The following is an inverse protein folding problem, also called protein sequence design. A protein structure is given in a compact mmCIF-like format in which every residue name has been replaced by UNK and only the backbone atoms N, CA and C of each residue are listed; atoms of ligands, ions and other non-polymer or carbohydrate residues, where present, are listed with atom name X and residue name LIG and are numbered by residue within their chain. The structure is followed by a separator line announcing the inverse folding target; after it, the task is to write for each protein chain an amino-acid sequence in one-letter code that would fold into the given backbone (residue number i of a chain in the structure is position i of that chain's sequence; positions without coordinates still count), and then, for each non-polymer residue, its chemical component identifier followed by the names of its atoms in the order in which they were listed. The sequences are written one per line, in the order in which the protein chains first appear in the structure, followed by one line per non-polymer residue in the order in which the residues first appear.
data_IF_912400694681
#
_entry.id   IF_912400694681
#
_cell.length_a   1.000
_cell.length_b   1.000
_cell.length_c   1.000
_cell.angle_alpha   90.00
_cell.angle_beta   90.00
_cell.angle_gamma   90.00
#
_symmetry.space_group_name_H-M   'P 1'
#
loop_
_entity.id
_entity.type
_entity.pdbx_description
1 polymer ?
#
# COMPACT_ATOMS: atom_id res chain seq x y z
N UNK A 1 -14.67 2.33 19.50
CA UNK A 1 -14.26 0.68 19.97
C UNK A 1 -13.39 -0.69 19.48
N UNK A 2 -13.80 -0.34 17.67
CA UNK A 2 -12.84 -1.16 16.86
C UNK A 2 -11.37 -1.35 16.96
N UNK A 3 -10.73 0.25 16.79
CA UNK A 3 -9.13 0.20 16.86
C UNK A 3 -8.64 0.01 18.53
N UNK A 4 -9.50 0.20 19.62
CA UNK A 4 -9.12 -0.51 20.32
C UNK A 4 -8.97 -2.03 20.74
N UNK A 5 -9.61 -2.73 20.34
CA UNK A 5 -9.13 -4.33 20.27
C UNK A 5 -8.52 -4.65 18.90
N UNK A 6 -8.49 -4.28 17.75
CA UNK A 6 -6.64 -3.94 17.22
C UNK A 6 -5.72 -4.31 17.87
N UNK A 7 -5.09 -3.43 18.58
CA UNK A 7 -4.08 -2.72 19.50
C UNK A 7 -3.58 -4.00 20.52
N UNK A 8 -4.84 -4.72 21.21
CA UNK A 8 -4.72 -5.83 21.58
C UNK A 8 -4.20 -6.85 21.14
N UNK A 9 -4.78 -7.47 20.09
CA UNK A 9 -4.47 -8.52 19.09
C UNK A 9 -2.94 -8.22 18.58
N UNK A 10 -2.60 -6.77 18.35
CA UNK A 10 -1.04 -6.85 18.15
C UNK A 10 -0.13 -7.02 19.12
N UNK A 11 -0.50 -7.31 20.36
CA UNK A 11 0.49 -7.62 21.61
C UNK A 11 0.15 -9.38 22.04
N UNK A 12 -0.68 -9.84 20.48
CA UNK A 12 -0.79 -11.39 21.32
C UNK A 12 0.60 -11.73 20.44
N UNK A 13 1.27 -12.45 21.35
CA UNK A 13 2.86 -13.36 20.87
C UNK A 13 2.95 -13.89 19.88
N UNK A 14 2.26 -14.66 18.31
CA UNK A 14 1.84 -14.82 17.20
C UNK A 14 1.76 -13.66 16.55
N UNK A 15 1.01 -12.61 16.77
CA UNK A 15 1.09 -11.54 15.71
C UNK A 15 2.26 -10.47 16.26
N UNK A 16 2.89 -10.76 17.61
CA UNK A 16 3.83 -9.41 17.97
C UNK A 16 4.99 -9.97 17.07
N UNK A 17 5.40 -11.09 17.27
CA UNK A 17 6.50 -12.00 16.48
C UNK A 17 6.91 -11.63 15.04
N UNK A 18 5.89 -11.54 14.28
CA UNK A 18 5.61 -10.79 13.09
C UNK A 18 6.39 -9.30 12.53
N UNK A 19 5.50 -9.14 13.75
CA UNK A 19 5.20 -7.62 13.56
C UNK A 19 6.32 -6.86 14.13
N UNK A 20 7.01 -7.59 14.89
CA UNK A 20 9.07 -6.53 15.45
C UNK A 20 9.72 -7.84 14.77
N UNK A 21 9.79 -8.76 13.94
CA UNK A 21 10.89 -9.21 13.17
C UNK A 21 11.19 -8.02 11.67
N UNK A 22 12.58 -7.61 11.94
CA UNK A 22 12.82 -7.37 10.89
C UNK A 22 12.59 -7.53 9.36
N UNK A 23 12.93 -8.78 9.11
CA UNK A 23 11.87 -9.30 7.88
C UNK A 23 10.57 -8.08 7.50
N UNK A 24 9.99 -8.65 8.36
CA UNK A 24 8.71 -7.43 8.27
C UNK A 24 8.60 -6.26 8.25
N UNK A 25 9.40 -5.71 9.17
CA UNK A 25 9.82 -4.14 8.78
C UNK A 25 10.53 -3.80 7.83
N UNK A 26 10.99 -4.65 7.02
CA UNK A 26 11.67 -4.17 5.68
C UNK A 26 10.83 -4.14 4.68
N UNK A 27 9.48 -4.89 4.66
CA UNK A 27 8.34 -4.55 3.80
C UNK A 27 8.13 -2.81 3.58
N UNK A 28 8.16 -2.20 4.51
CA UNK A 28 8.14 -0.21 4.46
C UNK A 28 9.25 -0.09 3.22
N UNK A 29 9.57 -0.73 3.18
CA UNK A 29 10.89 -0.11 1.69
C UNK A 29 10.32 -0.82 0.53
N UNK A 30 9.62 -1.17 0.66
CA UNK A 30 8.75 -1.75 -1.22
C UNK A 30 7.50 -1.10 -0.96
N UNK A 31 7.08 -0.35 -2.23
CA UNK A 31 5.76 0.22 -2.81
C UNK A 31 4.91 -0.84 -2.92
N UNK A 32 3.85 -0.85 -2.75
CA UNK A 32 2.45 -1.94 -3.57
C UNK A 32 1.79 -1.23 -4.11
N UNK A 33 0.52 -0.42 -3.74
CA UNK A 33 -0.20 0.63 -5.05
C UNK A 33 -0.24 1.74 -3.82
N UNK A 34 0.30 3.08 -4.87
CA UNK A 34 0.50 4.56 -5.21
C UNK A 34 1.01 4.75 -4.11
N UNK A 35 0.95 5.53 -2.89
CA UNK A 35 1.75 5.65 -1.71
C UNK A 35 1.78 4.95 -0.41
N UNK A 36 0.93 3.51 -0.68
CA UNK A 36 1.07 2.54 0.18
C UNK A 36 2.44 1.90 0.23
N UNK A 37 2.68 1.24 1.15
CA UNK A 37 3.86 0.41 1.16
C UNK A 37 3.06 -1.00 1.44
N UNK A 38 4.15 -2.24 1.40
CA UNK A 38 3.92 -3.03 1.42
C UNK A 38 3.61 -3.83 2.69
N UNK A 39 4.18 -3.47 3.83
CA UNK A 39 3.95 -3.71 5.24
C UNK A 39 2.52 -2.65 5.49
N UNK A 40 2.04 -1.80 5.07
CA UNK A 40 0.97 -1.02 5.53
C UNK A 40 -0.24 -1.56 4.83
N UNK A 41 -0.04 -2.39 3.65
CA UNK A 41 -1.40 -3.13 3.25
C UNK A 41 -1.01 -4.52 3.54
N UNK A 42 -0.44 -4.87 4.20
CA UNK A 42 -0.44 -6.31 4.70
C UNK A 42 -1.35 -5.96 6.22
N UNK A 43 -0.90 -4.66 7.11
CA UNK A 43 -1.43 -4.89 8.10
C UNK A 43 -2.74 -4.19 8.31
N UNK A 44 -3.15 -3.66 6.66
CA UNK A 44 -4.65 -3.53 6.83
C UNK A 44 -5.64 -4.46 6.58
N UNK A 45 -4.89 -5.53 5.59
CA UNK A 45 -5.34 -6.83 5.23
C UNK A 45 -5.86 -7.48 6.38
N UNK A 46 -5.15 -7.63 7.44
CA UNK A 46 -4.63 -8.64 8.76
C UNK A 46 -5.51 -7.80 9.68
N UNK A 47 -5.38 -6.69 9.63
CA UNK A 47 -6.88 -5.96 10.53
C UNK A 47 -8.06 -6.56 9.99
N UNK A 48 -8.64 -5.92 8.67
CA UNK A 48 -9.69 -6.21 8.19
C UNK A 48 -10.09 -8.15 8.14
N UNK A 49 -8.98 -8.78 7.87
CA UNK A 49 -9.70 -10.42 8.20
C UNK A 49 -9.69 -10.48 9.81
N UNK A 50 -9.10 -10.13 10.30
CA UNK A 50 -9.23 -10.19 12.13
C UNK A 50 -10.45 -9.96 12.52
N UNK A 51 -11.43 -8.93 12.12
CA UNK A 51 -12.64 -8.62 12.15
C UNK A 51 -13.22 -9.43 11.75
N UNK A 52 -12.94 -9.64 10.52
CA UNK A 52 -13.98 -10.75 9.85
C UNK A 52 -14.32 -12.08 10.10
N UNK A 53 -13.19 -12.96 10.72
CA UNK A 53 -12.81 -14.06 11.49
C UNK A 53 -14.07 -14.45 12.82
N UNK A 54 -12.97 -13.15 13.47
CA UNK A 54 -13.91 -13.20 14.68
C UNK A 54 -15.38 -12.89 14.65
N UNK A 55 -15.73 -12.02 13.99
CA UNK A 55 -17.29 -12.05 13.76
C UNK A 55 -17.74 -13.47 13.68
N UNK A 56 -17.37 -14.55 13.17
CA UNK A 56 -17.70 -15.81 12.14
C UNK A 56 -17.19 -16.75 13.10
N UNK A 57 -16.65 -16.42 14.46
CA UNK A 57 -16.28 -17.88 15.56
C UNK A 57 -15.10 -18.16 15.04
N UNK A 58 -14.45 -17.67 13.71
CA UNK A 58 -13.14 -18.81 13.49
C UNK A 58 -12.19 -18.17 14.23
N UNK A 59 -10.61 -19.00 13.70
CA UNK A 59 -9.32 -18.76 14.36
C UNK A 59 -8.87 -17.34 13.91
N UNK A 60 -9.59 -16.10 13.99
CA UNK A 60 -9.21 -14.98 14.05
C UNK A 60 -7.12 -14.60 14.07
N UNK A 61 -6.59 -15.28 15.53
CA UNK A 61 -5.40 -15.32 15.05
C UNK A 61 -4.20 -15.77 13.67
N UNK A 62 -5.01 -16.85 13.85
CA UNK A 62 -4.25 -17.50 12.11
C UNK A 62 -4.61 -16.60 11.16
N UNK A 63 -5.98 -16.65 11.14
CA UNK A 63 -5.97 -15.58 9.65
C UNK A 63 -5.79 -14.22 9.71
N UNK A 64 -5.15 -13.14 10.79
CA UNK A 64 -4.54 -12.34 11.21
C UNK A 64 -3.24 -12.55 10.02
N UNK A 65 -2.41 -13.39 11.20
CA UNK A 65 -1.34 -13.94 11.08
C UNK A 65 -0.83 -14.35 9.39
N UNK A 66 -1.41 -14.96 8.92
CA UNK A 66 -1.47 -15.34 7.14
C UNK A 66 -1.76 -14.07 6.65
N UNK A 67 -2.73 -13.61 7.20
CA UNK A 67 -2.93 -11.90 6.70
C UNK A 67 -1.63 -10.96 6.25
N UNK A 68 -0.67 -11.08 7.52
CA UNK A 68 0.47 -10.35 7.95
C UNK A 68 1.54 -11.16 6.47
N UNK A 69 1.47 -12.33 6.32
CA UNK A 69 2.57 -12.56 5.88
C UNK A 69 1.95 -12.93 4.21
N UNK A 70 1.08 -12.95 3.97
CA UNK A 70 0.50 -13.43 2.46
C UNK A 70 1.18 -12.84 1.28
N UNK A 71 1.92 -11.58 1.65
CA UNK A 71 2.99 -10.35 0.81
C UNK A 71 4.32 -10.78 1.26
N UNK A 72 4.76 -11.86 1.80
CA UNK A 72 6.26 -11.82 2.36
C UNK A 72 7.14 -12.12 1.65
N UNK A 73 7.52 -11.09 0.58
CA UNK A 73 8.59 -10.97 -0.55
C UNK A 73 9.27 -9.17 -0.71
N UNK A 74 10.62 -9.79 -1.04
CA UNK A 74 11.51 -8.85 -0.88
C UNK A 74 11.54 -8.06 -2.15
N UNK A 75 11.12 -8.23 -2.97
CA UNK A 75 11.59 -7.05 -4.53
C UNK A 75 10.43 -6.51 -4.78
N UNK A 76 10.85 -5.26 -5.56
CA UNK A 76 9.66 -4.47 -6.19
C UNK A 76 9.28 -5.59 -7.64
N UNK A 77 8.21 -5.75 -7.16
CA UNK A 77 7.60 -6.56 -8.32
C UNK A 77 7.29 -5.98 -9.73
N UNK A 78 7.58 -4.87 -9.96
CA UNK A 78 7.56 -3.67 -11.17
C UNK A 78 8.60 -3.81 -11.94
N UNK A 79 9.86 -3.66 -10.85
CA UNK A 79 11.47 -3.79 -11.98
C UNK A 79 11.53 -5.25 -11.62
N UNK A 80 12.29 -5.81 -10.30
CA UNK A 80 13.13 -6.80 -9.93
C UNK A 80 11.76 -8.21 -10.30
N UNK A 81 10.81 -7.88 -10.49
CA UNK A 81 9.52 -9.33 -10.15
C UNK A 81 9.93 -10.22 -11.18
N UNK A 82 9.38 -11.67 -10.73
CA UNK A 82 9.33 -12.48 -11.69
C UNK A 82 8.67 -12.25 -12.69
N UNK A 83 8.71 -13.04 -13.50
CA UNK A 83 7.90 -12.97 -14.81
C UNK A 83 6.59 -13.76 -14.14
N UNK A 84 4.94 -13.13 -14.85
CA UNK A 84 3.85 -13.83 -13.61
C UNK A 84 3.88 -13.79 -12.53
N UNK A 85 4.35 -12.43 -11.94
CA UNK A 85 4.33 -12.34 -10.62
C UNK A 85 2.96 -12.45 -9.70
N UNK A 86 2.10 -11.97 -10.34
CA UNK A 86 0.67 -12.46 -9.66
C UNK A 86 0.48 -14.43 -9.31
N UNK A 87 1.28 -15.05 -10.00
CA UNK A 87 0.89 -16.66 -10.09
C UNK A 87 1.85 -17.06 -8.90
N UNK A 88 3.12 -16.42 -8.94
CA UNK A 88 4.59 -16.77 -8.37
C UNK A 88 4.48 -15.83 -6.83
N UNK A 89 4.35 -15.06 -6.91
CA UNK A 89 4.49 -14.29 -5.32
C UNK A 89 4.08 -15.04 -4.07
N UNK A 90 3.36 -15.76 -4.59
CA UNK A 90 2.28 -16.42 -3.09
C UNK A 90 3.26 -17.54 -3.15
N UNK A 91 3.57 -18.29 -3.27
CA UNK A 91 4.66 -19.60 -3.29
C UNK A 91 5.77 -19.08 -3.13
N UNK A 92 6.29 -17.98 -3.03
CA UNK A 92 7.76 -17.09 -2.42
C UNK A 92 7.32 -16.55 -1.38
N UNK A 93 6.46 -15.75 -0.88
CA UNK A 93 5.92 -15.56 0.34
C UNK A 93 5.66 -16.37 0.92
N UNK A 94 5.17 -17.71 0.88
CA UNK A 94 4.86 -18.79 1.74
C UNK A 94 6.27 -19.40 2.26
N UNK A 95 7.21 -19.71 1.13
CA UNK A 95 9.00 -19.80 1.03
C UNK A 95 9.77 -19.00 2.26
N UNK A 96 9.39 -17.99 2.03
CA UNK A 96 10.03 -16.99 3.02
C UNK A 96 9.54 -16.65 4.66
N UNK A 97 8.46 -16.80 4.70
CA UNK A 97 7.72 -16.97 5.39
C UNK A 97 7.85 -18.36 6.77
N UNK A 98 8.18 -19.51 6.03
CA UNK A 98 8.65 -20.99 6.32
C UNK A 98 10.56 -20.87 6.96
N UNK A 99 10.65 -19.68 6.36
CA UNK A 99 12.21 -19.64 6.64
C UNK A 99 12.30 -18.92 8.11
N UNK A 100 11.22 -18.47 8.10
CA UNK A 100 11.28 -17.71 9.46
C UNK A 100 10.38 -17.67 10.75
N UNK A 101 9.33 -18.23 10.17
CA UNK A 101 8.38 -18.52 10.97
C UNK A 101 7.65 -19.84 11.21
N UNK A 102 7.21 -20.68 12.30
CA UNK A 102 6.66 -21.79 12.17
C UNK A 102 5.04 -21.45 11.88
N UNK A 103 4.93 -22.41 10.91
CA UNK A 103 3.28 -21.62 10.04
C UNK A 103 2.11 -22.86 10.20
N UNK A 104 1.44 -22.78 10.78
CA UNK A 104 0.07 -23.69 10.96
C UNK A 104 -0.58 -23.68 9.39
N UNK A 105 -1.54 -24.96 9.20
CA UNK A 105 -2.11 -25.18 8.01
C UNK A 105 -2.62 -24.21 7.35
N UNK A 106 -3.34 -23.20 8.04
CA UNK A 106 -4.22 -22.10 7.97
C UNK A 106 -4.05 -20.75 7.60
N UNK A 107 -2.51 -20.47 8.06
CA UNK A 107 -1.73 -19.78 7.71
C UNK A 107 -1.13 -19.98 6.38
N UNK A 108 -0.55 -20.82 6.23
CA UNK A 108 0.18 -21.61 5.08
C UNK A 108 -0.59 -21.53 4.18
N UNK A 109 -2.32 -22.34 3.69
CA UNK A 109 -3.14 -21.66 2.92
C UNK A 109 -3.43 -20.69 2.86
N UNK A 110 -3.63 -19.55 3.93
CA UNK A 110 -3.69 -17.92 3.40
C UNK A 110 -2.62 -17.54 2.69
N UNK A 111 -1.55 -17.57 2.57
CA UNK A 111 -0.50 -17.25 2.20
C UNK A 111 -0.26 -17.55 0.49
N UNK A 112 -0.60 -18.86 0.59
CA UNK A 112 -0.68 -19.47 -0.94
C UNK A 112 -2.07 -19.15 -1.76
N UNK A 113 -2.78 -18.88 -1.11
CA UNK A 113 -4.14 -18.75 -2.09
C UNK A 113 -5.08 -17.99 -1.98
N UNK A 114 -4.34 -16.90 -1.26
CA UNK A 114 -4.59 -15.34 -1.32
C UNK A 114 -5.16 -14.82 -2.71
N UNK A 115 -4.27 -15.38 -3.99
CA UNK A 115 -4.46 -14.42 -5.31
C UNK A 115 -5.61 -15.37 -5.90
N UNK A 116 -6.40 -16.41 -5.48
CA UNK A 116 -7.78 -16.75 -5.65
C UNK A 116 -8.49 -15.77 -6.29
N UNK A 117 -9.21 -15.73 -7.29
CA UNK A 117 -9.36 -16.81 -8.12
C UNK A 117 -8.02 -16.94 -9.78
N UNK A 118 -7.42 -15.77 -9.43
CA UNK A 118 -6.17 -15.56 -10.21
C UNK A 118 -5.51 -17.10 -10.77
N UNK A 119 -5.40 -17.79 -9.18
CA UNK A 119 -4.39 -18.68 -9.53
C UNK A 119 -5.92 -19.74 -9.37
N UNK A 120 -5.40 -20.83 -9.89
CA UNK A 120 -6.62 -21.82 -10.12
C UNK A 120 -7.18 -22.24 -8.71
N UNK A 121 -6.73 -22.61 -7.82
CA UNK A 121 -6.68 -23.90 -6.47
C UNK A 121 -7.55 -22.31 -6.00
N UNK A 122 -8.62 -22.68 -5.13
CA UNK A 122 -9.54 -22.17 -4.38
C UNK A 122 -8.58 -22.33 -2.35
N UNK A 123 -8.87 -21.46 -1.64
CA UNK A 123 -8.77 -21.45 -0.44
C UNK A 123 -9.42 -22.74 0.01
N UNK A 124 -8.66 -23.34 1.05
CA UNK A 124 -9.20 -25.01 2.30
C UNK A 124 -9.97 -24.18 3.12
N UNK A 125 -9.97 -23.56 3.85
CA UNK A 125 -9.81 -23.03 4.82
C UNK A 125 -11.10 -21.43 4.92
N UNK A 126 -11.68 -21.34 5.95
CA UNK A 126 -12.82 -19.89 5.50
C UNK A 126 -11.82 -18.96 6.18
N UNK A 127 -11.44 -19.01 6.87
CA UNK A 127 -10.08 -18.41 7.26
C UNK A 127 -9.51 -17.55 6.43
N UNK A 128 -9.07 -18.55 5.21
CA UNK A 128 -8.26 -18.12 4.13
C UNK A 128 -9.16 -17.31 3.20
N UNK A 129 -9.84 -17.72 2.77
CA UNK A 129 -11.25 -17.44 1.91
C UNK A 129 -11.32 -15.69 2.36
N UNK A 130 -11.17 -15.56 4.11
CA UNK A 130 -11.52 -14.05 4.38
C UNK A 130 -10.15 -13.43 4.36
N UNK A 131 -9.10 -13.61 4.05
CA UNK A 131 -7.77 -13.43 3.48
C UNK A 131 -7.83 -12.62 2.29
N UNK A 132 -7.86 -13.62 1.30
CA UNK A 132 -8.17 -13.48 -0.21
C UNK A 132 -9.62 -12.28 -0.66
N UNK A 133 -10.51 -12.19 0.31
CA UNK A 133 -11.23 -11.37 0.15
C UNK A 133 -10.93 -9.91 0.88
N UNK A 134 -10.78 -10.55 1.76
CA UNK A 134 -9.84 -8.70 2.59
C UNK A 134 -8.61 -7.98 1.76
N UNK A 135 -7.75 -8.76 1.04
CA UNK A 135 -6.70 -8.56 -0.03
C UNK A 135 -7.42 -7.99 -0.59
N UNK A 136 -8.14 -8.49 -1.68
CA UNK A 136 -9.01 -7.69 -2.54
C UNK A 136 -9.80 -6.11 -2.35
N UNK A 137 -10.29 -6.25 -1.50
CA UNK A 137 -11.19 -4.69 -0.59
C UNK A 137 -10.25 -3.85 -0.33
N UNK A 138 -9.07 -4.49 0.45
CA UNK A 138 -8.17 -3.41 0.39
C UNK A 138 -7.25 -2.85 -0.63
N UNK A 139 -6.89 -3.51 -1.19
CA UNK A 139 -6.30 -3.19 -2.60
C UNK A 139 -6.95 -2.34 -3.82
N UNK A 140 -8.89 -2.55 -3.42
CA UNK A 140 -9.48 -1.81 -4.05
C UNK A 140 -9.63 -0.41 -3.54
N UNK A 141 -9.63 -0.14 -2.50
CA UNK A 141 -9.94 0.67 -1.77
C UNK A 141 -8.27 1.56 -1.90
N UNK A 142 -7.19 1.17 -1.54
CA UNK A 142 -5.97 1.66 -2.06
C UNK A 142 -6.06 2.61 -3.08
N UNK A 143 -6.23 1.60 -4.45
CA UNK A 143 -6.23 2.50 -5.94
C UNK A 143 -7.46 3.31 -5.71
N UNK A 144 -8.65 3.38 -5.09
CA UNK A 144 -9.96 3.99 -5.09
C UNK A 144 -8.87 5.81 -4.26
N UNK A 145 -8.12 5.39 -3.27
CA UNK A 145 -7.48 6.80 -2.68
C UNK A 145 -6.47 7.59 -3.89
N UNK A 146 -5.38 6.64 -4.54
CA UNK A 146 -4.38 6.89 -5.56
C UNK A 146 -5.21 7.99 -6.54
N UNK A 147 -6.36 7.37 -7.08
CA UNK A 147 -7.12 7.42 -7.79
C UNK A 147 -7.57 9.10 -7.57
N UNK A 148 -8.11 9.60 -6.37
CA UNK A 148 -8.51 10.27 -5.81
C UNK A 148 -7.62 11.60 -5.77
N UNK A 149 -6.27 11.18 -5.24
CA UNK A 149 -5.40 11.74 -4.64
C UNK A 149 -4.84 12.39 -6.36
N UNK A 150 -5.02 11.58 -7.20
CA UNK A 150 -4.44 12.17 -8.75
C UNK A 150 -5.30 13.22 -9.26
N UNK A 151 -6.49 12.80 -9.45
CA UNK A 151 -7.53 13.74 -9.52
C UNK A 151 -7.39 15.36 -9.20
N UNK A 152 -7.15 15.16 -7.67
CA UNK A 152 -7.15 16.36 -6.78
C UNK A 152 -5.33 17.29 -7.51
N UNK A 153 -4.64 16.17 -7.62
CA UNK A 153 -3.53 17.20 -8.17
C UNK A 153 -3.21 17.52 -9.66
N UNK A 154 -4.26 16.77 -10.48
CA UNK A 154 -4.65 17.33 -11.34
C UNK A 154 -5.62 18.79 -11.95
N UNK A 155 -6.57 18.88 -10.88
CA UNK A 155 -7.57 19.89 -10.26
C UNK A 155 -6.76 21.46 -9.58
N UNK A 156 -5.67 20.97 -9.32
CA UNK A 156 -4.84 22.18 -8.16
C UNK A 156 -4.06 22.73 -9.61
N UNK A 157 -3.77 21.64 -10.34
CA UNK A 157 -2.57 21.69 -11.30
C UNK A 157 -3.62 23.07 -13.23
N UNK A 158 -4.52 22.64 -13.06
CA UNK A 158 -5.42 23.58 -13.55
C UNK A 158 -5.70 24.67 -13.14
N UNK A 159 -6.16 24.72 -11.96
CA UNK A 159 -6.75 26.14 -10.91
C UNK A 159 -5.46 27.14 -10.71
N UNK A 160 -3.62 26.20 -11.44
CA UNK A 160 -2.97 27.31 -10.93
C UNK A 160 -3.11 28.70 -12.24
N UNK A 161 -3.25 30.00 -12.27
CA UNK A 161 -3.42 30.75 -13.28
C UNK A 161 -1.89 30.43 -14.38
N UNK A 162 -2.33 30.44 -15.42
CA UNK A 162 -0.82 30.28 -16.14
C UNK A 162 -0.25 31.73 -15.99
N UNK A 163 1.23 31.29 -15.22
CA UNK A 163 1.57 32.71 -14.76
C UNK A 163 2.13 33.46 -16.37
N UNK A 164 1.53 34.62 -16.68
CA UNK A 164 1.92 35.37 -17.71
C UNK A 164 3.12 36.09 -17.26
N UNK A 165 4.60 35.19 -17.47
CA UNK A 165 5.58 35.67 -16.60
C UNK A 165 6.27 36.38 -17.30
N UNK A 166 6.34 36.30 -19.34
CA UNK A 166 6.89 37.14 -19.69
C UNK A 166 6.79 38.26 -20.22
N UNK A 167 5.53 38.38 -20.57
CA UNK A 167 4.92 39.51 -20.86
C UNK A 167 5.01 40.58 -19.55
N UNK A 168 4.55 40.29 -18.46
CA UNK A 168 4.37 41.56 -17.54
C UNK A 168 5.90 41.35 -17.01
N UNK A 169 7.16 40.83 -17.14
CA UNK A 169 8.34 41.05 -17.19
C UNK A 169 8.86 42.20 -18.18
N UNK A 170 8.41 41.85 -19.27
CA UNK A 170 8.99 42.76 -20.84
C UNK A 170 8.36 43.81 -20.18
N UNK A 171 6.87 43.98 -19.81
CA UNK A 171 6.25 45.75 -19.86
C UNK A 171 6.40 46.27 -18.68
N UNK A 172 7.21 45.30 -17.28
CA UNK A 172 7.64 46.17 -16.41
C UNK A 172 9.46 46.63 -16.70
N UNK A 173 9.63 45.98 -17.41
CA UNK A 173 11.37 46.11 -18.27
C UNK A 173 11.31 47.59 -19.01
N UNK A 174 10.06 47.20 -19.64
CA UNK A 174 10.01 48.26 -20.54
C UNK A 174 9.65 50.18 -20.08
N UNK A 175 8.62 49.66 -18.54
CA UNK A 175 8.65 51.05 -18.21
C UNK A 175 9.57 51.35 -17.46
N UNK A 176 10.11 50.61 -17.07
CA UNK A 176 11.88 50.91 -16.36
C UNK A 176 12.28 51.40 -17.19
N UNK A 177 12.89 51.14 -18.22
CA UNK A 177 13.47 51.68 -19.15
C UNK A 177 13.28 53.45 -19.93
N UNK A 178 11.85 53.04 -19.89
CA UNK A 178 11.14 54.51 -20.29
C UNK A 178 11.42 55.75 -19.51
N UNK A 179 10.95 55.40 -18.33
CA UNK A 179 11.56 56.21 -17.18
C UNK A 179 13.05 56.80 -16.91
N UNK A 180 13.85 56.20 -17.26
CA UNK A 180 15.40 56.44 -17.23
C UNK A 180 15.48 57.21 -18.53
N UNK A 181 15.05 57.71 -19.09
CA UNK A 181 15.23 58.54 -21.22
C UNK A 181 14.54 59.95 -20.42
N UNK A 182 13.65 60.02 -19.75
CA UNK A 182 12.70 61.33 -19.50
C UNK A 182 13.66 61.82 -18.19
N UNK A 183 14.64 61.54 -17.84
CA UNK A 183 15.24 62.66 -16.49
C UNK A 183 16.74 63.28 -17.03
N UNK A 184 16.76 62.44 -18.64
CA UNK A 184 18.67 63.41 -19.18
C UNK A 184 17.95 64.48 -19.90
N UNK A 185 16.83 64.40 -20.06
CA UNK A 185 16.41 65.91 -21.42
C UNK A 185 16.37 67.04 -20.86
N UNK A 186 16.58 67.54 -19.68
CA UNK A 186 16.16 68.88 -18.96
C UNK A 186 17.22 69.33 -17.85
N UNK A 187 18.59 69.42 -18.86
CA UNK A 187 19.77 70.72 -18.38
C UNK A 187 19.88 70.90 -19.95
#
# INVERSE_FOLDING_TARGET
MKARKWSTIQNHPAIAMVLESEEFQRLDGYAHHGSVTRKEHCLQVARLTYFMARGRGLDAVSAARGALLHDFFFYDWRIDGPRLHGFRHPAIARKNARERFALNAIEEDAILRHMWPLTPVPPRFAESALVCVADKLVALHDYSRALRAMRQRFRVRRQRPFRRTRRARAVAWAKRVGSSLQVSAGR
#
